data_IF_632713120637
#
_entry.id   IF_632713120637
#
_cell.length_a   1.000
_cell.length_b   1.000
_cell.length_c   1.000
_cell.angle_alpha   90.00
_cell.angle_beta   90.00
_cell.angle_gamma   90.00
#
_symmetry.space_group_name_H-M   'P 1'
#
loop_
_entity.id
_entity.type
_entity.pdbx_description
1 polymer ?
#
# COMPACT_ATOMS: atom_id res chain seq x y z
N UNK A 1 2.19 -3.79 14.92
CA UNK A 1 1.66 -2.83 14.47
C UNK A 1 2.79 -1.33 14.19
N UNK A 2 3.71 -1.47 15.16
CA UNK A 2 4.60 -0.04 15.15
C UNK A 2 5.36 0.27 13.90
N UNK A 3 5.87 -0.63 12.97
CA UNK A 3 5.78 -0.63 11.45
C UNK A 3 4.73 -0.13 11.04
N UNK A 4 3.36 -0.38 10.55
CA UNK A 4 2.30 0.02 10.13
C UNK A 4 2.36 1.67 10.71
N UNK A 5 2.18 2.06 11.87
CA UNK A 5 2.23 3.17 12.11
C UNK A 5 3.46 4.14 11.83
N UNK A 6 3.87 4.07 11.43
CA UNK A 6 5.32 4.50 11.15
C UNK A 6 5.06 4.37 9.77
N UNK A 7 4.62 3.57 8.89
CA UNK A 7 3.72 3.85 7.51
C UNK A 7 3.11 4.55 7.06
N UNK A 8 1.89 5.23 7.73
CA UNK A 8 0.97 5.92 7.87
C UNK A 8 1.93 7.70 8.40
N UNK A 9 2.28 7.72 9.21
CA UNK A 9 2.62 8.55 9.64
C UNK A 9 4.14 9.38 8.65
N UNK A 10 4.48 8.62 7.87
CA UNK A 10 5.32 8.58 6.84
C UNK A 10 4.38 9.31 5.44
N UNK A 11 3.30 8.43 5.37
CA UNK A 11 2.52 8.66 4.19
C UNK A 11 1.87 10.13 4.82
N UNK A 12 1.63 10.35 5.59
CA UNK A 12 1.01 11.43 5.71
C UNK A 12 1.91 12.69 5.46
N UNK A 13 3.24 12.93 6.13
CA UNK A 13 4.37 13.52 5.89
C UNK A 13 4.87 13.52 4.31
N UNK A 14 4.35 12.53 3.40
CA UNK A 14 4.99 13.00 2.02
C UNK A 14 6.48 12.26 1.61
N UNK A 15 6.49 11.67 2.96
CA UNK A 15 8.59 11.37 3.51
C UNK A 15 8.22 9.17 3.02
N UNK A 16 8.90 9.54 1.31
CA UNK A 16 8.76 8.50 0.66
C UNK A 16 9.95 7.49 1.37
N UNK A 17 10.90 7.86 2.04
CA UNK A 17 11.84 7.18 2.79
C UNK A 17 11.87 6.74 4.09
N UNK A 18 11.01 6.96 4.98
CA UNK A 18 10.99 6.54 5.88
C UNK A 18 9.71 6.12 5.33
N UNK A 19 8.85 5.99 4.54
CA UNK A 19 7.51 4.87 4.75
C UNK A 19 8.15 3.61 4.21
N UNK A 20 9.32 3.84 3.05
CA UNK A 20 10.29 2.71 2.76
C UNK A 20 10.86 1.91 3.73
N UNK A 21 11.57 2.64 4.99
CA UNK A 21 12.42 1.89 5.43
C UNK A 21 11.14 1.21 6.64
N UNK A 22 10.13 1.95 6.75
CA UNK A 22 8.95 1.44 7.65
C UNK A 22 8.80 -0.08 7.45
N UNK A 23 7.98 0.12 5.81
CA UNK A 23 7.70 -0.76 4.99
C UNK A 23 8.92 -2.07 5.09
N UNK A 24 9.97 -1.86 5.00
CA UNK A 24 11.04 -2.99 4.88
C UNK A 24 11.11 -3.59 6.18
N UNK A 25 11.11 -3.06 7.72
CA UNK A 25 11.16 -3.42 8.76
C UNK A 25 9.97 -4.29 9.15
N UNK A 26 8.60 -3.64 8.69
CA UNK A 26 7.09 -4.41 9.16
C UNK A 26 7.26 -5.73 8.22
N UNK A 27 7.91 -5.84 6.89
CA UNK A 27 7.47 -6.86 5.91
C UNK A 27 8.97 -7.70 6.15
N UNK A 28 10.16 -7.49 6.80
CA UNK A 28 11.36 -8.42 6.92
C UNK A 28 11.39 -8.75 5.32
N UNK A 29 11.26 -7.83 4.65
CA UNK A 29 11.96 -8.08 2.80
C UNK A 29 13.72 -8.10 2.72
N UNK A 30 14.19 -8.74 2.40
CA UNK A 30 15.25 -8.84 1.44
C UNK A 30 15.65 -7.78 0.24
N UNK A 31 16.82 -6.67 0.21
CA UNK A 31 17.12 -6.58 -1.03
C UNK A 31 16.79 -7.42 -2.55
N UNK A 32 16.34 -6.90 -3.01
CA UNK A 32 16.42 -6.77 -4.92
C UNK A 32 15.02 -6.45 -5.43
N UNK A 33 14.75 -7.10 -6.89
CA UNK A 33 14.08 -6.72 -7.43
C UNK A 33 12.28 -6.67 -6.63
N UNK A 34 12.73 -7.57 -5.91
CA UNK A 34 11.15 -7.97 -5.64
C UNK A 34 10.97 -6.72 -4.46
N UNK A 35 11.59 -6.70 -3.38
CA UNK A 35 11.44 -5.79 -2.56
C UNK A 35 11.64 -4.34 -3.53
N UNK A 36 11.95 -3.78 -4.08
CA UNK A 36 11.59 -2.49 -5.18
C UNK A 36 10.17 -2.46 -5.38
N UNK A 37 9.99 -3.63 -6.29
CA UNK A 37 8.56 -3.69 -6.60
C UNK A 37 7.43 -3.71 -5.61
N UNK A 38 7.50 -4.74 -4.44
CA UNK A 38 6.69 -4.66 -3.11
C UNK A 38 6.43 -3.18 -2.67
N UNK A 39 7.80 -2.33 -2.16
CA UNK A 39 7.88 -1.41 -1.62
C UNK A 39 6.93 -0.33 -2.49
N UNK A 40 7.26 -0.18 -3.64
CA UNK A 40 6.96 1.02 -4.56
C UNK A 40 5.44 0.75 -4.81
N UNK A 41 4.65 -0.70 -4.94
CA UNK A 41 3.09 -1.00 -4.60
C UNK A 41 2.97 -0.28 -3.69
N UNK A 42 3.10 -0.27 -2.47
CA UNK A 42 2.57 0.10 -0.93
C UNK A 42 2.66 1.52 -1.39
N UNK A 43 3.54 2.19 -1.29
CA UNK A 43 3.59 3.98 -1.84
C UNK A 43 2.31 4.28 -2.70
N UNK A 44 1.99 3.11 -3.69
CA UNK A 44 0.81 3.57 -4.69
C UNK A 44 -0.54 3.74 -3.84
N UNK A 45 -0.77 2.80 -2.60
CA UNK A 45 -1.35 1.86 -1.88
C UNK A 45 -2.16 3.64 -1.27
N UNK A 46 -0.70 4.08 -0.62
CA UNK A 46 -0.83 5.55 -0.06
C UNK A 46 -1.38 6.54 -0.71
N UNK A 47 -1.62 6.57 -1.71
CA UNK A 47 -1.67 7.72 -2.76
C UNK A 47 -3.04 8.61 -2.59
N UNK A 48 -4.37 7.80 -1.80
CA UNK A 48 -4.86 8.78 -1.10
C UNK A 48 -5.11 9.68 -0.10
N UNK A 49 -4.23 9.01 0.59
CA UNK A 49 -3.89 9.56 2.34
C UNK A 49 -2.80 10.97 1.37
N UNK A 50 -2.00 10.65 0.42
CA UNK A 50 -0.69 11.80 0.38
C UNK A 50 -1.62 12.83 -0.72
N UNK A 51 -2.20 12.60 -1.88
CA UNK A 51 -3.04 13.67 -2.75
C UNK A 51 -4.46 13.54 -2.20
N UNK A 52 -4.74 14.25 -1.49
CA UNK A 52 -6.35 14.97 -0.50
C UNK A 52 -6.22 16.50 -1.16
N UNK A 53 -7.76 15.93 -1.59
CA UNK A 53 -9.17 15.52 -1.53
C UNK A 53 -9.12 14.38 -2.91
N UNK A 54 -9.03 12.89 -2.80
CA UNK A 54 -9.10 11.90 -3.43
C UNK A 54 -9.93 11.34 -4.56
N UNK A 55 -10.30 11.69 -5.62
CA UNK A 55 -11.28 10.76 -6.50
C UNK A 55 -11.00 8.96 -6.19
N UNK A 56 -11.59 8.04 -5.47
CA UNK A 56 -10.98 6.85 -6.16
C UNK A 56 -11.74 6.79 -7.30
N UNK A 57 -10.98 6.65 -8.76
CA UNK A 57 -11.03 5.64 -9.45
C UNK A 57 -11.10 4.51 -9.91
N UNK A 58 -11.86 4.29 -11.23
CA UNK A 58 -11.43 2.60 -11.38
C UNK A 58 -10.44 2.01 -11.90
N UNK A 59 -9.68 3.47 -12.81
CA UNK A 59 -8.21 2.77 -13.24
C UNK A 59 -7.32 2.99 -12.18
N UNK A 60 -6.97 3.59 -10.63
CA UNK A 60 -6.64 3.23 -10.15
C UNK A 60 -6.43 1.82 -9.64
N UNK A 61 -7.71 1.59 -9.49
CA UNK A 61 -8.41 0.31 -8.25
C UNK A 61 -7.65 -0.55 -8.97
N UNK A 62 -7.96 -0.45 -10.48
CA UNK A 62 -7.28 -1.48 -11.38
C UNK A 62 -5.89 -1.90 -11.06
N UNK A 63 -5.14 -0.65 -11.28
CA UNK A 63 -3.76 -0.20 -11.75
C UNK A 63 -3.34 -0.84 -10.07
N UNK A 64 -3.27 -0.70 -8.95
CA UNK A 64 -3.28 -1.22 -7.46
C UNK A 64 -3.28 -3.14 -8.23
N UNK A 65 -4.33 -4.04 -8.07
CA UNK A 65 -4.70 -5.09 -8.63
C UNK A 65 -3.78 -5.70 -9.83
N UNK A 66 -3.23 -4.86 -10.63
CA UNK A 66 -1.82 -5.34 -11.67
C UNK A 66 -0.79 -4.91 -11.28
N UNK A 67 -0.36 -4.16 -10.23
CA UNK A 67 0.94 -4.02 -9.30
C UNK A 67 0.92 -5.23 -8.58
N UNK A 68 -0.27 -5.92 -7.78
CA UNK A 68 0.09 -7.30 -7.08
C UNK A 68 0.59 -8.64 -8.27
N UNK A 69 -0.40 -8.34 -9.25
CA UNK A 69 -0.33 -9.49 -10.27
C UNK A 69 2.00 -9.24 -10.95
N UNK A 70 2.18 -8.25 -10.62
CA UNK A 70 3.65 -8.14 -11.47
C UNK A 70 4.32 -8.52 -10.39
N UNK A 71 3.86 -8.43 -8.58
CA UNK A 71 4.28 -9.22 -8.02
C UNK A 71 4.89 -10.61 -7.80
N UNK A 72 3.22 -11.33 -8.02
CA UNK A 72 3.52 -12.41 -8.66
C UNK A 72 4.61 -13.04 -9.45
N UNK A 73 4.74 -12.10 -10.50
CA UNK A 73 5.80 -13.17 -11.74
C UNK A 73 6.95 -12.75 -10.97
N UNK A 74 7.70 -12.08 -9.74
CA UNK A 74 8.58 -12.09 -8.94
C UNK A 74 8.79 -13.25 -8.20
N UNK A 75 8.07 -14.01 -7.87
CA UNK A 75 7.76 -15.21 -7.00
C UNK A 75 8.56 -16.45 -8.17
N UNK A 76 7.91 -16.48 -9.22
CA UNK A 76 8.31 -17.28 -10.40
C UNK A 76 9.54 -17.45 -10.73
N UNK A 77 9.95 -16.16 -10.84
CA UNK A 77 11.23 -15.72 -11.81
C UNK A 77 12.73 -16.28 -10.67
N UNK A 78 13.59 -17.08 -10.84
CA UNK A 78 14.68 -17.42 -10.34
C UNK A 78 15.90 -16.31 -9.74
N UNK A 79 15.95 -16.34 -8.57
CA UNK A 79 17.15 -15.24 -7.87
C UNK A 79 16.18 -13.98 -7.13
N UNK A 80 14.94 -14.09 -7.61
CA UNK A 80 13.94 -12.31 -6.85
C UNK A 80 13.88 -12.82 -5.60
N UNK A 81 14.71 -13.51 -4.65
CA UNK A 81 14.93 -12.88 -2.94
C UNK A 81 13.37 -12.50 -2.51
N UNK A 82 12.55 -13.98 -2.73
CA UNK A 82 11.04 -13.90 -2.38
C UNK A 82 11.04 -13.93 -0.81
N UNK A 83 10.56 -12.54 -0.14
CA UNK A 83 10.00 -13.27 1.49
C UNK A 83 8.63 -13.27 1.25
N UNK A 84 7.83 -14.52 2.21
CA UNK A 84 6.77 -15.17 1.54
C UNK A 84 5.92 -13.88 2.54
N UNK A 85 4.61 -13.23 1.87
CA UNK A 85 3.86 -12.56 2.59
C UNK A 85 3.24 -12.90 3.55
N UNK A 86 3.22 -12.56 4.77
CA UNK A 86 2.46 -12.84 5.95
C UNK A 86 0.77 -13.49 5.15
N UNK A 87 -0.17 -14.88 5.80
CA UNK A 87 -1.35 -15.28 5.00
C UNK A 87 -2.19 -14.17 5.64
N UNK A 88 -2.27 -13.50 6.29
CA UNK A 88 -3.23 -12.31 6.74
C UNK A 88 -3.25 -11.56 6.20
N UNK A 89 -1.92 -10.52 5.63
CA UNK A 89 -1.39 -9.84 4.42
C UNK A 89 -2.61 -9.70 3.09
N UNK A 90 -2.83 -10.83 2.67
CA UNK A 90 -3.65 -11.20 1.57
C UNK A 90 -5.05 -11.23 1.39
N UNK A 91 -5.64 -11.53 2.48
CA UNK A 91 -6.60 -11.04 2.62
C UNK A 91 -6.85 -9.71 3.12
N UNK A 92 -6.14 -8.86 3.86
CA UNK A 92 -6.29 -7.28 3.86
C UNK A 92 -6.54 -6.55 2.62
N UNK A 93 -5.25 -7.26 1.83
CA UNK A 93 -5.39 -6.68 0.12
C UNK A 93 -6.82 -6.83 -0.43
N UNK A 94 -7.24 -8.12 -0.10
CA UNK A 94 -8.26 -8.42 -0.85
C UNK A 94 -9.44 -7.86 -0.57
N UNK A 95 -9.79 -6.87 0.84
CA UNK A 95 -10.76 -6.27 1.51
C UNK A 95 -10.52 -5.31 1.02
N UNK A 96 -9.44 -4.62 1.21
CA UNK A 96 -8.88 -2.99 0.69
C UNK A 96 -9.60 -2.82 -0.60
N UNK A 97 -9.09 -3.95 -1.97
CA UNK A 97 -9.73 -3.66 -3.12
C UNK A 97 -11.34 -3.44 -3.39
N UNK A 98 -11.67 -4.72 -2.87
CA UNK A 98 -13.07 -4.56 -2.41
C UNK A 98 -13.80 -3.61 -2.59
N UNK A 99 -12.89 -2.97 -0.89
CA UNK A 99 -13.92 -1.75 -0.38
C UNK A 99 -13.43 -0.27 -1.64
N UNK A 100 -12.48 -0.40 -2.48
CA UNK A 100 -11.93 0.75 -2.97
C UNK A 100 -12.85 0.27 -4.51
N UNK A 101 -13.07 -0.67 -4.87
CA UNK A 101 -14.27 -0.75 -6.48
C UNK A 101 -15.47 -0.29 -5.99
N UNK A 102 -15.85 -0.27 -4.33
CA UNK A 102 -17.38 0.48 -4.25
C UNK A 102 -16.86 1.90 -4.25
N UNK A 103 -15.77 2.42 -3.18
CA UNK A 103 -15.40 3.83 -3.20
C UNK A 103 -15.68 4.28 -4.98
N UNK A 104 -14.77 3.86 -5.62
CA UNK A 104 -15.00 3.80 -7.09
C UNK A 104 -16.73 4.02 -7.85
N UNK A 105 -17.39 3.44 -7.10
CA UNK A 105 -18.84 3.48 -7.90
C UNK A 105 -19.37 4.98 -7.47
N UNK A 106 -18.75 5.22 -6.28
CA UNK A 106 -19.81 6.65 -5.73
C UNK A 106 -19.41 7.93 -6.62
N UNK A 107 -17.85 7.67 -7.20
CA UNK A 107 -17.40 8.98 -8.13
C UNK A 107 -16.89 9.90 -7.07
N UNK A 108 -16.95 10.34 -6.28
CA UNK A 108 -16.65 11.14 -5.03
C UNK A 108 -15.40 11.94 -4.87
N UNK A 109 -14.99 13.16 -4.66
CA UNK A 109 -13.72 13.33 -3.66
C UNK A 109 -14.04 13.39 -2.52
N UNK A 110 -13.00 12.59 -1.60
CA UNK A 110 -12.87 12.09 -0.06
C UNK A 110 -11.79 12.93 0.48
N UNK A 111 -11.84 13.09 1.72
CA UNK A 111 -10.47 13.80 2.51
C UNK A 111 -9.95 12.27 3.26
N UNK A 112 -9.44 11.39 2.40
CA UNK A 112 -8.63 10.16 3.19
C UNK A 112 -7.61 10.89 4.16
N UNK A 113 -6.61 11.90 4.13
CA UNK A 113 -5.49 12.13 4.85
C UNK A 113 -6.35 12.26 6.03
N UNK A 114 -7.57 13.26 6.19
CA UNK A 114 -8.20 13.79 7.49
C UNK A 114 -8.73 12.28 8.52
N UNK A 115 -9.55 11.55 8.01
CA UNK A 115 -9.75 10.55 7.83
C UNK A 115 -8.38 9.76 8.51
N UNK A 116 -7.38 9.20 7.74
CA UNK A 116 -6.32 8.65 8.41
C UNK A 116 -5.60 9.27 9.40
N UNK A 117 -5.37 10.54 9.51
CA UNK A 117 -4.61 11.56 9.98
C UNK A 117 -5.32 11.08 12.29
N UNK A 118 -7.05 11.21 11.91
CA UNK A 118 -7.58 10.81 13.30
C UNK A 118 -8.00 9.03 13.23
N UNK A 119 -7.34 8.69 12.67
CA UNK A 119 -7.18 6.66 12.77
C UNK A 119 -5.71 6.53 13.43
N UNK A 120 -4.59 6.99 13.70
CA UNK A 120 -3.03 7.48 13.71
C UNK A 120 -3.36 7.91 15.11
N UNK A 121 -4.07 8.97 15.30
CA UNK A 121 -3.77 9.62 16.70
C UNK A 121 -4.55 9.05 17.83
N UNK A 122 -5.45 8.17 17.24
CA UNK A 122 -6.45 7.28 17.73
C UNK A 122 -6.39 5.61 18.37
N UNK A 123 -5.03 5.55 17.84
CA UNK A 123 -4.53 3.89 18.26
C UNK A 123 -2.90 4.32 18.79
#
# INVERSE_FOLDING_TARGET
LEAVHAMHRAALAGDRERHRAAAKRGLGTDSGAYEDALLGHLWRCFEPIRSTPFRMERNYVSDLVRGIQELKVHMIRRGSNVTPVPRGVVFLNRLQFGFYSILARFDVDADYRGVDRELVERL
#
